data_IF_713647572735
#
_entry.id   IF_713647572735
#
_cell.length_a   1.000
_cell.length_b   1.000
_cell.length_c   1.000
_cell.angle_alpha   90.00
_cell.angle_beta   90.00
_cell.angle_gamma   90.00
#
_symmetry.space_group_name_H-M   'P 1'
#
loop_
_entity.id
_entity.type
_entity.pdbx_description
1 polymer ?
#
# COMPACT_ATOMS: atom_id res chain seq x y z
N UNK A 1 4.84 -6.83 2.27
CA UNK A 1 5.43 -5.70 2.27
C UNK A 1 4.13 -5.15 2.57
N UNK A 2 4.16 -3.71 3.68
CA UNK A 2 3.06 -2.66 3.94
C UNK A 2 3.37 -1.47 3.23
N UNK A 3 2.43 -0.63 2.46
CA UNK A 3 2.68 0.26 1.33
C UNK A 3 2.71 1.40 2.48
N UNK A 4 1.70 1.65 3.87
CA UNK A 4 1.81 2.77 4.55
C UNK A 4 3.69 2.65 5.07
N UNK A 5 4.19 1.13 5.92
CA UNK A 5 5.44 1.04 6.27
C UNK A 5 6.77 1.75 5.37
N UNK A 6 6.36 1.29 4.09
CA UNK A 6 7.28 1.46 3.11
C UNK A 6 7.45 3.48 2.64
N UNK A 7 6.50 3.91 2.93
CA UNK A 7 5.92 5.27 2.44
C UNK A 7 6.70 6.07 4.09
N UNK A 8 6.20 5.70 5.24
CA UNK A 8 7.14 6.22 6.42
C UNK A 8 8.59 6.45 6.33
N UNK A 9 9.04 4.64 5.42
CA UNK A 9 10.62 4.88 5.99
C UNK A 9 11.42 5.62 4.52
N UNK A 10 10.56 6.35 3.77
CA UNK A 10 10.89 6.52 2.60
C UNK A 10 11.20 6.93 1.38
N UNK A 11 9.78 5.50 0.94
CA UNK A 11 10.08 4.90 -0.31
C UNK A 11 8.52 5.70 -1.07
N UNK A 12 8.85 6.05 -2.23
CA UNK A 12 7.57 6.86 -2.97
C UNK A 12 7.14 6.26 -3.39
N UNK A 13 5.72 5.64 -2.99
CA UNK A 13 4.06 4.62 -3.37
C UNK A 13 3.95 5.29 -4.69
N UNK A 14 3.89 6.23 -5.24
CA UNK A 14 3.75 6.83 -6.50
C UNK A 14 4.56 6.24 -7.51
N UNK A 15 6.07 6.28 -7.33
CA UNK A 15 6.89 5.13 -8.22
C UNK A 15 7.03 4.06 -7.53
N UNK A 16 6.23 3.21 -7.21
CA UNK A 16 6.27 2.09 -6.59
C UNK A 16 7.39 1.15 -7.69
N UNK A 17 7.48 1.50 -9.00
CA UNK A 17 8.19 0.69 -9.92
C UNK A 17 9.45 0.22 -9.63
N UNK A 18 9.75 1.88 -9.18
CA UNK A 18 11.22 2.15 -8.69
C UNK A 18 11.85 1.58 -7.31
N UNK A 19 10.95 1.77 -6.53
CA UNK A 19 11.00 0.82 -5.47
C UNK A 19 11.08 -0.53 -5.97
N UNK A 20 10.37 -1.57 -6.27
CA UNK A 20 10.73 -3.03 -7.36
C UNK A 20 12.05 -3.07 -7.67
N UNK A 21 12.22 -2.24 -8.47
CA UNK A 21 13.53 -2.27 -9.09
C UNK A 21 14.61 -2.30 -8.10
N UNK A 22 14.20 -1.48 -7.25
CA UNK A 22 15.50 -1.50 -5.93
C UNK A 22 15.79 -2.79 -5.24
N UNK A 23 14.41 -3.54 -5.01
CA UNK A 23 14.09 -4.42 -4.25
C UNK A 23 14.82 -5.69 -4.53
N UNK A 24 14.33 -5.72 -6.60
CA UNK A 24 15.08 -6.86 -7.03
C UNK A 24 16.06 -6.97 -7.13
N UNK A 25 17.13 -5.82 -6.91
CA UNK A 25 18.57 -5.66 -6.45
C UNK A 25 19.74 -6.83 -5.36
N UNK A 26 18.29 -7.13 -4.14
CA UNK A 26 18.98 -7.28 -2.87
C UNK A 26 18.09 -9.06 -2.59
N UNK A 27 17.08 -9.04 -3.43
CA UNK A 27 16.01 -10.23 -3.02
C UNK A 27 15.22 -10.44 -4.30
N UNK A 28 14.89 -11.87 -4.25
CA UNK A 28 14.09 -12.39 -4.86
C UNK A 28 12.88 -11.76 -4.64
N UNK A 29 12.19 -11.53 -5.73
CA UNK A 29 10.47 -10.73 -5.40
C UNK A 29 9.70 -11.81 -5.43
N UNK A 30 10.25 -13.26 -5.81
CA UNK A 30 9.01 -14.48 -5.59
C UNK A 30 8.56 -14.53 -3.81
N UNK A 31 9.49 -14.08 -3.50
CA UNK A 31 9.76 -14.26 -1.84
C UNK A 31 8.57 -13.32 -1.25
N UNK A 32 8.07 -12.13 -1.87
CA UNK A 32 6.84 -11.23 -1.79
C UNK A 32 5.44 -12.13 -1.86
N UNK A 33 5.12 -12.69 -0.58
CA UNK A 33 3.72 -13.47 -0.49
C UNK A 33 2.49 -13.09 -0.11
N UNK A 34 2.58 -11.38 0.02
CA UNK A 34 1.74 -10.60 0.41
C UNK A 34 1.89 -9.39 0.50
N UNK A 35 1.12 -8.57 0.27
CA UNK A 35 1.25 -6.86 0.23
C UNK A 35 -0.54 -6.56 1.20
N UNK A 36 0.39 -5.61 2.72
CA UNK A 36 -0.34 -5.18 2.82
C UNK A 36 -0.58 -3.80 2.48
N UNK A 37 -1.80 -3.20 1.73
CA UNK A 37 -2.44 -2.21 0.92
C UNK A 37 -3.09 -1.15 2.02
N UNK A 38 -2.36 -0.17 2.32
CA UNK A 38 -2.73 1.08 3.61
C UNK A 38 -2.24 2.18 2.80
N UNK A 39 -2.83 3.39 2.87
CA UNK A 39 -2.80 4.66 3.04
C UNK A 39 -1.83 5.15 4.22
N UNK A 40 -1.23 6.52 4.38
CA UNK A 40 -0.41 6.87 5.59
C UNK A 40 -1.55 7.97 6.06
N UNK A 41 -1.39 8.18 7.25
CA UNK A 41 -1.68 9.52 8.00
C UNK A 41 -0.40 10.08 7.85
N UNK A 42 0.34 9.88 7.61
CA UNK A 42 1.46 10.84 7.29
C UNK A 42 2.50 11.12 6.18
N UNK A 43 3.28 11.99 5.71
CA UNK A 43 3.95 12.09 4.85
C UNK A 43 5.54 11.36 4.48
N UNK A 44 5.74 10.91 3.20
CA UNK A 44 7.17 10.28 2.72
C UNK A 44 7.61 10.65 3.89
N UNK A 45 8.60 9.57 4.59
CA UNK A 45 9.19 9.89 5.61
C UNK A 45 9.44 9.70 7.08
N UNK A 46 8.17 9.97 7.15
CA UNK A 46 7.79 10.75 8.75
C UNK A 46 7.68 10.02 9.81
N UNK A 47 8.29 8.36 9.71
CA UNK A 47 8.72 7.02 10.71
C UNK A 47 7.95 6.87 12.08
N UNK A 48 6.73 7.25 11.33
CA UNK A 48 5.45 7.08 12.55
C UNK A 48 4.34 5.95 12.01
N UNK A 49 4.33 5.19 11.00
CA UNK A 49 3.87 3.75 10.68
C UNK A 49 2.53 3.76 11.39
N UNK A 50 1.72 5.06 10.81
CA UNK A 50 -0.09 5.18 11.14
C UNK A 50 -0.64 4.71 9.89
N UNK A 51 -1.42 3.50 9.76
CA UNK A 51 -2.50 3.84 8.63
C UNK A 51 -3.66 4.48 8.24
N UNK A 52 -3.99 5.18 7.27
CA UNK A 52 -5.06 5.45 6.73
C UNK A 52 -5.33 4.97 6.07
N UNK A 53 -7.25 5.21 5.82
CA UNK A 53 -8.30 4.91 5.03
C UNK A 53 -7.90 4.80 3.48
N UNK A 54 -8.09 4.10 2.78
CA UNK A 54 -7.71 4.48 1.10
C UNK A 54 -8.13 5.78 0.82
N UNK A 55 -7.20 6.57 0.14
CA UNK A 55 -7.52 7.80 -0.10
C UNK A 55 -7.44 9.19 0.29
N UNK A 56 -7.27 8.83 1.93
CA UNK A 56 -7.77 9.45 2.75
C UNK A 56 -6.25 10.06 3.41
N UNK A 57 -5.22 9.56 2.81
CA UNK A 57 -4.20 9.74 3.18
C UNK A 57 -2.74 10.33 2.63
N UNK A 58 -2.05 10.28 2.76
CA UNK A 58 -0.66 10.32 1.80
C UNK A 58 0.06 9.97 0.89
N UNK A 59 -0.21 8.71 0.54
CA UNK A 59 0.32 7.82 -0.53
C UNK A 59 -1.04 8.13 -1.39
N UNK A 60 -2.45 8.51 -1.61
CA UNK A 60 -3.55 8.88 -2.25
C UNK A 60 -3.96 7.23 -2.98
N UNK A 61 -5.26 7.67 -3.84
CA UNK A 61 -5.98 6.78 -4.13
C UNK A 61 -5.53 5.63 -5.43
N UNK A 62 -4.75 6.90 -6.13
CA UNK A 62 -4.28 6.72 -7.18
C UNK A 62 -2.81 5.74 -7.44
N UNK A 63 -2.10 6.03 -6.47
CA UNK A 63 -0.99 5.44 -6.28
C UNK A 63 -1.39 3.81 -5.76
N UNK A 64 -2.06 3.65 -4.93
CA UNK A 64 -2.29 2.48 -4.21
C UNK A 64 -3.59 1.68 -5.16
N UNK A 65 -4.30 1.76 -6.45
CA UNK A 65 -4.86 1.19 -6.96
C UNK A 65 -4.03 0.79 -7.95
N UNK A 66 -2.79 1.31 -8.16
CA UNK A 66 -1.62 1.11 -9.60
C UNK A 66 -1.06 0.22 -8.80
N UNK A 67 -1.00 0.21 -7.62
CA UNK A 67 0.20 -1.02 -6.74
C UNK A 67 -0.89 -2.70 -6.77
N UNK A 68 -2.23 -2.23 -6.48
CA UNK A 68 -3.00 -3.03 -6.59
C UNK A 68 -3.28 -4.18 -7.94
N UNK A 69 -2.82 -3.53 -9.07
CA UNK A 69 -3.63 -3.85 -10.62
C UNK A 69 -1.20 -3.84 -10.78
N UNK A 70 -0.37 -4.05 -10.19
CA UNK A 70 0.75 -3.91 -10.62
C UNK A 70 0.92 -5.77 -11.27
N UNK A 71 1.50 -5.60 -12.59
CA UNK A 71 1.41 -6.99 -12.96
C UNK A 71 2.34 -7.60 -12.40
N UNK A 72 3.27 -7.50 -11.89
CA UNK A 72 4.71 -8.15 -10.84
C UNK A 72 4.36 -9.04 -9.61
N UNK A 73 2.83 -8.44 -9.28
CA UNK A 73 2.34 -9.33 -7.81
C UNK A 73 1.06 -9.59 -8.13
N UNK A 74 0.30 -9.92 -9.25
CA UNK A 74 -1.21 -9.90 -9.65
C UNK A 74 -1.59 -11.47 -8.86
N UNK A 75 -0.80 -12.20 -8.39
CA UNK A 75 -1.21 -13.29 -8.37
C UNK A 75 -0.77 -13.60 -6.53
N UNK A 76 -0.31 -12.19 -5.74
CA UNK A 76 -0.08 -12.03 -4.36
C UNK A 76 -0.96 -11.62 -3.91
N UNK A 77 -1.89 -12.08 -2.85
CA UNK A 77 -2.95 -11.47 -2.09
C UNK A 77 -2.76 -10.16 -1.00
N UNK A 78 -3.62 -9.37 -1.83
CA UNK A 78 -3.55 -7.74 -0.51
C UNK A 78 -4.59 -7.61 0.54
N UNK A 79 -3.93 -7.51 1.37
CA UNK A 79 -4.49 -7.49 2.86
C UNK A 79 -5.10 -5.82 2.67
N UNK A 80 -5.75 -5.25 3.17
CA UNK A 80 -6.02 -3.93 4.21
C UNK A 80 -6.28 -4.39 5.76
N UNK A 81 -5.33 -3.11 6.11
CA UNK A 81 -5.22 -2.90 7.73
C UNK A 81 -5.55 -1.98 7.50
N UNK A 82 -6.54 -1.14 7.08
CA UNK A 82 -7.05 0.22 7.58
C UNK A 82 -7.91 0.81 8.77
N UNK A 83 -7.87 1.45 9.40
CA UNK A 83 -8.89 2.28 10.59
C UNK A 83 -9.82 1.77 10.16
N UNK A 84 -10.98 1.52 11.60
CA UNK A 84 -12.20 1.41 11.52
C UNK A 84 -12.62 2.64 11.48
N UNK A 85 -14.14 2.81 10.75
CA UNK A 85 -14.68 4.34 10.86
C UNK A 85 -16.24 4.14 11.17
N UNK A 86 -16.57 5.20 12.79
CA UNK A 86 -17.54 5.33 13.48
C UNK A 86 -17.46 3.69 14.06
N UNK A 87 -16.61 2.63 14.02
CA UNK A 87 -16.52 1.17 14.99
C UNK A 87 -17.18 0.15 13.96
N UNK A 88 -16.90 0.55 13.03
CA UNK A 88 -17.34 -0.53 11.49
C UNK A 88 -15.95 -0.63 10.87
N UNK A 89 -15.65 -1.69 10.03
CA UNK A 89 -15.11 -2.30 9.44
C UNK A 89 -15.23 -1.93 8.10
N UNK A 90 -14.63 -0.66 7.33
CA UNK A 90 -14.37 -0.04 5.98
C UNK A 90 -13.80 -0.82 4.81
N UNK A 91 -13.44 -2.13 5.07
CA UNK A 91 -12.96 -2.97 4.13
C UNK A 91 -13.56 -3.13 2.50
N UNK A 92 -14.75 -3.53 2.82
CA UNK A 92 -15.89 -3.59 1.91
C UNK A 92 -15.79 -2.76 0.95
N UNK A 93 -16.28 -1.39 1.36
CA UNK A 93 -16.05 -0.34 0.87
C UNK A 93 -14.81 0.34 0.26
N UNK A 94 -13.78 -0.14 0.97
CA UNK A 94 -12.18 0.26 0.15
C UNK A 94 -11.84 -0.80 -0.97
N UNK A 95 -12.32 -1.61 -0.51
CA UNK A 95 -12.44 -2.99 -2.07
C UNK A 95 -13.26 -2.54 -2.88
N UNK A 96 -14.29 -2.37 -2.63
CA UNK A 96 -15.35 -1.70 -4.13
C UNK A 96 -14.68 -0.66 -4.65
N UNK A 97 -14.11 0.15 -3.49
CA UNK A 97 -13.72 1.96 -4.38
C UNK A 97 -12.28 1.30 -5.20
N UNK A 98 -11.44 0.49 -4.85
CA UNK A 98 -10.21 -0.14 -5.32
C UNK A 98 -10.26 -0.82 -6.64
N UNK A 99 -11.76 -1.70 -6.48
CA UNK A 99 -12.18 -2.26 -7.85
C UNK A 99 -13.40 -1.90 -8.85
N UNK A 100 -13.51 -1.28 -8.73
CA UNK A 100 -14.46 -0.19 -9.73
C UNK A 100 -14.05 0.04 -11.33
#
# INVERSE_FOLDING_TARGET
LDTCHLSDAGYDMSDFDSFINLLQTKFDINLVKCIHLNDSLNPIGAHKDRHANIGKGYIGFESLKKILYNDKFESIPKILETPYIDGKAPYKDEIELLTK
#
